data_IF_943263775870
#
_entry.id   IF_943263775870
#
_cell.length_a   1.000
_cell.length_b   1.000
_cell.length_c   1.000
_cell.angle_alpha   90.00
_cell.angle_beta   90.00
_cell.angle_gamma   90.00
#
_symmetry.space_group_name_H-M   'P 1'
#
loop_
_entity.id
_entity.type
_entity.pdbx_description
1 polymer ?
#
# COMPACT_ATOMS: atom_id res chain seq x y z
N UNK A 1 21.82 6.20 -9.32
CA UNK A 1 20.41 6.06 -8.34
C UNK A 1 20.50 7.44 -7.42
N UNK A 2 20.89 7.36 -6.24
CA UNK A 2 20.50 8.63 -5.66
C UNK A 2 21.66 10.20 -6.06
N UNK A 3 22.43 10.03 -6.23
CA UNK A 3 23.42 10.78 -6.64
C UNK A 3 23.43 11.24 -8.12
N UNK A 4 23.29 10.23 -8.68
CA UNK A 4 22.75 10.95 -10.00
C UNK A 4 21.32 11.39 -10.15
N UNK A 5 20.01 11.48 -9.26
CA UNK A 5 18.93 12.39 -9.19
C UNK A 5 19.17 13.98 -8.36
N UNK A 6 20.40 13.78 -7.10
CA UNK A 6 20.45 14.97 -7.17
C UNK A 6 21.41 15.62 -8.01
N UNK A 7 22.35 15.29 -8.95
CA UNK A 7 23.04 16.27 -9.80
C UNK A 7 22.49 16.42 -10.89
N UNK A 8 21.13 15.53 -11.48
CA UNK A 8 20.04 15.81 -12.27
C UNK A 8 19.28 17.61 -11.85
N UNK A 9 19.17 17.57 -10.56
CA UNK A 9 18.37 18.64 -9.62
C UNK A 9 19.30 19.73 -9.67
N UNK A 10 20.31 19.67 -9.66
CA UNK A 10 21.94 20.65 -9.15
C UNK A 10 22.16 21.63 -10.93
N UNK A 11 21.88 20.26 -11.73
CA UNK A 11 22.22 21.00 -13.13
C UNK A 11 20.66 21.76 -13.80
N UNK A 12 19.50 21.42 -13.12
CA UNK A 12 18.21 22.15 -13.61
C UNK A 12 17.94 23.16 -12.61
N UNK A 13 18.28 23.21 -11.22
CA UNK A 13 18.00 24.35 -10.18
C UNK A 13 19.10 24.92 -10.03
N UNK A 14 20.28 24.59 -9.87
CA UNK A 14 21.73 25.22 -9.37
C UNK A 14 22.00 24.71 -8.01
N UNK A 15 23.02 24.72 -7.46
CA UNK A 15 24.09 23.85 -7.00
C UNK A 15 22.53 23.99 -5.08
N UNK A 16 22.12 24.71 -4.90
CA UNK A 16 21.11 24.84 -3.60
C UNK A 16 19.92 23.53 -3.32
N UNK A 17 19.78 23.43 -4.60
CA UNK A 17 19.01 22.12 -5.34
C UNK A 17 19.22 21.22 -4.04
N UNK A 18 20.80 20.56 -4.24
CA UNK A 18 21.48 19.32 -3.63
C UNK A 18 21.25 19.91 -2.29
N UNK A 19 20.98 20.58 -1.14
CA UNK A 19 21.21 20.49 -0.16
C UNK A 19 19.72 20.33 0.51
N UNK A 20 18.68 20.73 -0.50
CA UNK A 20 17.36 20.70 -0.60
C UNK A 20 16.60 19.07 -0.54
N UNK A 21 17.46 18.46 -1.65
CA UNK A 21 17.21 17.53 -1.95
C UNK A 21 17.98 15.94 -0.56
N UNK A 22 19.46 16.86 -0.25
CA UNK A 22 19.87 15.69 0.96
C UNK A 22 18.35 15.77 2.01
N UNK A 23 18.24 17.35 2.61
CA UNK A 23 17.22 17.66 3.82
C UNK A 23 16.30 16.44 3.64
N UNK A 24 15.36 16.20 2.25
CA UNK A 24 14.48 15.96 1.55
C UNK A 24 14.70 14.42 1.95
N UNK A 25 15.80 13.61 1.90
CA UNK A 25 16.29 12.62 1.64
C UNK A 25 16.06 11.95 3.15
N UNK A 26 16.97 12.85 4.18
CA UNK A 26 16.75 12.68 5.56
C UNK A 26 15.61 12.70 6.17
N UNK A 27 14.26 14.05 5.91
CA UNK A 27 13.08 13.61 6.74
C UNK A 27 12.53 13.04 5.85
N UNK A 28 12.19 11.98 4.76
CA UNK A 28 11.46 11.14 4.31
C UNK A 28 12.13 9.70 5.30
N UNK A 29 13.53 9.61 5.82
CA UNK A 29 13.78 8.90 6.80
C UNK A 29 13.34 8.73 8.04
N UNK A 30 13.46 10.05 8.70
CA UNK A 30 12.55 9.95 9.74
C UNK A 30 11.59 9.37 9.73
N UNK A 31 10.31 10.20 8.62
CA UNK A 31 8.94 9.85 8.72
C UNK A 31 8.55 8.47 7.97
N UNK A 32 9.46 7.49 7.50
CA UNK A 32 9.87 6.27 7.26
C UNK A 32 9.83 5.40 8.66
N UNK A 33 10.63 5.76 9.25
CA UNK A 33 11.33 5.13 10.64
C UNK A 33 9.64 5.29 12.17
N UNK A 34 8.83 6.52 11.78
CA UNK A 34 7.88 6.83 12.73
C UNK A 34 6.58 5.96 12.17
N UNK A 35 6.66 5.91 11.18
CA UNK A 35 5.87 5.24 10.75
C UNK A 35 5.50 3.80 10.64
N UNK A 36 6.93 2.82 10.72
CA UNK A 36 6.83 1.40 11.20
C UNK A 36 7.16 1.40 12.82
N UNK A 37 7.51 2.10 13.37
CA UNK A 37 7.17 2.27 14.70
C UNK A 37 6.10 2.02 15.37
N UNK A 38 4.75 2.97 14.87
CA UNK A 38 3.70 2.67 15.32
C UNK A 38 2.59 1.95 14.79
N UNK A 39 2.86 1.71 13.46
CA UNK A 39 1.85 0.22 12.89
C UNK A 39 3.02 -1.09 13.26
N UNK A 40 4.27 -1.31 13.69
CA UNK A 40 4.60 -2.40 14.83
C UNK A 40 4.07 -2.35 15.51
N UNK A 41 3.89 -1.34 16.58
CA UNK A 41 2.89 -1.27 17.74
C UNK A 41 1.57 -1.60 17.64
N UNK A 42 1.19 -1.42 16.42
CA UNK A 42 -0.54 -1.57 16.56
C UNK A 42 -0.46 -2.99 16.27
N UNK A 43 -0.03 -3.88 15.12
CA UNK A 43 0.42 -4.94 15.13
C UNK A 43 0.43 -6.04 16.00
N UNK A 44 1.92 -5.74 16.84
CA UNK A 44 2.21 -6.59 18.04
C UNK A 44 1.34 -6.90 19.15
N UNK A 45 0.42 -5.42 19.52
CA UNK A 45 -0.62 -5.23 21.07
C UNK A 45 -1.73 -5.97 20.50
N UNK A 46 -2.15 -5.62 18.75
CA UNK A 46 -3.60 -6.56 18.28
C UNK A 46 -3.22 -7.52 17.92
N UNK A 47 -2.57 -8.09 17.02
CA UNK A 47 -2.68 -9.25 16.25
C UNK A 47 -1.51 -10.33 16.58
N UNK A 48 -0.71 -9.91 18.03
CA UNK A 48 0.81 -10.75 18.64
C UNK A 48 0.72 -11.09 19.71
N UNK A 49 -0.44 -10.22 20.22
CA UNK A 49 -0.52 -9.44 21.64
C UNK A 49 0.99 -9.82 22.36
N UNK A 50 1.73 -9.27 21.85
CA UNK A 50 2.85 -9.28 22.08
C UNK A 50 3.44 -7.72 23.33
N UNK A 51 3.94 -7.81 23.84
CA UNK A 51 3.98 -6.90 24.72
C UNK A 51 5.25 -6.90 25.39
N UNK A 52 6.09 -6.22 24.44
CA UNK A 52 7.35 -5.71 24.44
C UNK A 52 7.37 -4.11 24.81
N UNK A 53 8.97 -3.86 26.18
CA UNK A 53 9.01 -2.51 26.08
C UNK A 53 9.67 -1.43 25.27
N UNK A 54 9.31 -0.61 25.07
CA UNK A 54 9.34 0.42 24.39
C UNK A 54 10.78 0.26 23.20
N UNK A 55 11.86 0.58 24.16
CA UNK A 55 13.43 0.23 24.17
C UNK A 55 13.85 -1.32 22.89
N UNK A 56 13.34 -2.14 23.39
CA UNK A 56 13.73 -3.07 22.95
C UNK A 56 12.65 -3.49 21.27
N UNK A 57 11.55 -2.89 21.25
CA UNK A 57 11.28 -2.27 19.85
C UNK A 57 11.92 -1.75 18.98
N UNK A 58 12.02 -0.49 19.77
CA UNK A 58 13.00 0.24 18.85
C UNK A 58 13.98 -0.24 18.02
N UNK A 59 15.04 -1.02 18.82
CA UNK A 59 15.91 -1.96 18.86
C UNK A 59 15.78 -3.02 17.73
N UNK A 60 14.71 -4.02 17.98
CA UNK A 60 14.66 -5.01 16.95
C UNK A 60 13.91 -4.10 15.37
N UNK A 61 13.00 -3.37 15.43
CA UNK A 61 12.80 -2.78 14.33
C UNK A 61 14.04 -1.80 13.67
N UNK A 62 14.95 -1.02 14.35
CA UNK A 62 15.92 -0.62 13.97
C UNK A 62 17.18 -1.87 13.02
N UNK A 63 17.29 -2.89 13.76
CA UNK A 63 18.28 -4.02 13.30
C UNK A 63 17.69 -4.67 11.95
N UNK A 64 16.37 -5.26 12.16
CA UNK A 64 15.64 -5.43 10.71
C UNK A 64 15.43 -4.50 9.89
N UNK A 65 15.73 -3.15 10.10
CA UNK A 65 15.70 -2.95 8.87
C UNK A 65 17.30 -2.30 8.33
N UNK A 66 18.15 -2.17 9.76
CA UNK A 66 19.41 -1.47 8.93
C UNK A 66 20.37 -2.56 8.37
N UNK A 67 19.97 -3.77 9.42
CA UNK A 67 20.56 -5.02 8.73
C UNK A 67 20.91 -5.40 7.33
N UNK A 68 19.47 -5.83 6.51
CA UNK A 68 19.92 -6.18 5.12
C UNK A 68 20.56 -4.96 4.67
N UNK A 69 19.93 -3.62 4.43
CA UNK A 69 20.26 -2.45 3.98
C UNK A 69 22.10 -2.27 3.92
N UNK A 70 22.62 -2.76 5.17
CA UNK A 70 24.09 -2.63 5.78
C UNK A 70 24.86 -3.97 4.76
N UNK A 71 24.27 -4.97 4.49
CA UNK A 71 24.53 -6.08 4.40
C UNK A 71 24.24 -5.83 2.67
N UNK A 72 23.47 -5.16 2.00
CA UNK A 72 23.78 -5.25 0.53
C UNK A 72 24.52 -3.67 0.39
N UNK A 73 24.44 -2.75 1.12
CA UNK A 73 25.69 -1.66 0.83
C UNK A 73 27.00 -2.49 1.27
N UNK A 74 27.28 -2.79 1.83
CA UNK A 74 28.85 -3.82 1.45
C UNK A 74 29.04 -4.82 0.35
N UNK A 75 27.88 -5.50 -0.22
CA UNK A 75 28.11 -6.17 -1.17
C UNK A 75 28.27 -5.46 -2.77
N UNK A 76 27.90 -4.09 -2.82
CA UNK A 76 27.93 -3.43 -3.86
C UNK A 76 29.25 -3.16 -4.62
N UNK A 77 30.37 -3.12 -3.45
CA UNK A 77 31.71 -2.92 -3.79
C UNK A 77 32.00 -4.38 -4.96
N UNK A 78 31.45 -5.52 -4.69
CA UNK A 78 31.95 -6.36 -5.52
C UNK A 78 31.27 -7.05 -6.56
N UNK A 79 29.77 -6.64 -6.88
CA UNK A 79 28.99 -6.41 -7.45
C UNK A 79 27.92 -5.04 -7.85
N UNK A 80 28.01 -4.75 -8.87
CA UNK A 80 27.32 -3.34 -9.11
C UNK A 80 25.80 -3.94 -9.46
N UNK A 81 25.63 -5.03 -10.32
CA UNK A 81 24.16 -5.33 -10.24
C UNK A 81 23.33 -5.85 -9.16
N UNK A 82 23.46 -6.23 -8.01
CA UNK A 82 23.19 -6.24 -6.65
C UNK A 82 21.98 -5.46 -6.42
N UNK A 83 22.38 -4.37 -6.56
CA UNK A 83 21.19 -2.77 -6.14
C UNK A 83 20.08 -2.87 -7.04
N UNK A 84 20.37 -3.33 -8.63
CA UNK A 84 19.53 -3.42 -9.16
C UNK A 84 18.43 -4.74 -9.41
N UNK A 85 18.69 -5.74 -8.42
CA UNK A 85 18.51 -6.67 -8.74
C UNK A 85 17.83 -6.91 -7.29
N UNK A 86 18.26 -6.48 -6.05
CA UNK A 86 17.51 -6.34 -4.93
C UNK A 86 16.29 -5.17 -5.14
N UNK A 87 15.98 -4.42 -5.79
CA UNK A 87 15.13 -3.51 -6.36
C UNK A 87 14.20 -4.15 -6.89
N UNK A 88 14.39 -4.85 -7.48
CA UNK A 88 13.78 -5.23 -8.85
C UNK A 88 12.60 -6.60 -7.69
N UNK A 89 14.06 -7.34 -6.52
CA UNK A 89 12.69 -8.41 -5.43
C UNK A 89 11.95 -7.55 -4.89
N UNK A 90 12.45 -5.93 -4.01
CA UNK A 90 11.71 -5.81 -3.18
C UNK A 90 10.22 -5.28 -4.08
N UNK A 91 10.44 -4.46 -5.47
CA UNK A 91 9.03 -3.99 -5.97
C UNK A 91 8.03 -5.22 -6.11
N UNK A 92 8.66 -6.57 -6.07
CA UNK A 92 7.46 -7.85 -6.28
C UNK A 92 6.99 -8.06 -5.28
N UNK A 93 7.86 -7.86 -4.33
CA UNK A 93 7.77 -8.08 -3.07
C UNK A 93 6.24 -7.03 -2.09
N UNK A 94 6.90 -5.92 -2.71
CA UNK A 94 5.61 -5.09 -1.91
C UNK A 94 4.52 -5.13 -2.85
N UNK A 95 4.62 -5.70 -4.04
CA UNK A 95 3.02 -5.82 -5.24
C UNK A 95 2.27 -7.19 -4.33
N UNK A 96 2.83 -8.35 -4.18
CA UNK A 96 2.36 -9.04 -2.94
C UNK A 96 1.50 -8.43 -1.81
N UNK A 97 2.62 -7.42 -1.06
CA UNK A 97 2.18 -6.87 0.06
C UNK A 97 0.92 -5.78 -0.13
N UNK A 98 0.88 -5.19 -1.21
CA UNK A 98 -0.22 -4.25 -1.48
C UNK A 98 -1.55 -4.68 -1.47
N UNK A 99 -1.90 -6.03 -2.10
CA UNK A 99 -3.11 -6.15 -1.99
C UNK A 99 -3.82 -6.79 -0.57
N UNK A 100 -2.80 -6.94 0.20
CA UNK A 100 -3.50 -7.58 1.31
C UNK A 100 -3.42 -6.80 2.82
N UNK A 101 -2.98 -5.46 2.13
CA UNK A 101 -2.65 -4.62 3.18
C UNK A 101 -4.26 -3.66 2.85
N UNK A 102 -4.47 -3.09 1.23
CA UNK A 102 -5.32 -2.53 0.61
C UNK A 102 -7.29 -3.06 0.79
N UNK A 103 -7.13 -4.08 0.03
CA UNK A 103 -8.38 -5.08 0.85
C UNK A 103 -9.09 -5.18 1.86
N UNK A 104 -8.56 -5.75 3.07
CA UNK A 104 -9.12 -5.79 4.44
C UNK A 104 -9.63 -4.54 4.79
N UNK A 105 -8.55 -3.24 4.17
CA UNK A 105 -9.07 -1.89 4.82
C UNK A 105 -10.19 -1.19 4.25
N UNK A 106 -10.24 -1.65 2.87
CA UNK A 106 -11.14 -1.36 2.16
C UNK A 106 -12.77 -1.83 2.33
N UNK A 107 -13.02 -3.18 3.00
CA UNK A 107 -13.43 -4.18 3.51
C UNK A 107 -14.35 -3.59 4.64
N UNK A 108 -13.30 -3.08 5.80
CA UNK A 108 -13.80 -2.52 6.83
C UNK A 108 -14.20 -0.89 6.41
N UNK A 109 -13.32 -0.55 6.26
CA UNK A 109 -14.06 1.05 5.54
C UNK A 109 -15.33 1.52 4.66
N UNK A 110 -15.83 -0.16 4.50
CA UNK A 110 -16.96 -0.22 3.35
C UNK A 110 -18.18 -0.73 4.13
N UNK A 111 -17.85 -1.50 5.57
CA UNK A 111 -18.94 -2.10 6.74
C UNK A 111 -19.34 -1.11 7.62
N UNK A 112 -21.00 -1.49 7.75
CA UNK A 112 -21.70 -0.93 8.15
C UNK A 112 -21.57 -0.85 9.81
N UNK A 113 -21.43 -2.47 9.54
CA UNK A 113 -21.71 -3.36 11.04
C UNK A 113 -20.50 -2.67 12.15
N UNK A 114 -19.05 -2.49 11.38
CA UNK A 114 -18.59 -1.71 12.29
C UNK A 114 -18.10 -0.26 12.66
N UNK A 115 -18.38 0.58 11.25
CA UNK A 115 -18.50 1.54 11.52
C UNK A 115 -19.96 2.66 11.81
N UNK A 116 -20.77 1.87 11.80
CA UNK A 116 -22.21 1.91 12.24
C UNK A 116 -22.84 3.71 11.00
N UNK A 117 -22.71 4.77 11.90
CA UNK A 117 -23.16 5.85 11.79
C UNK A 117 -21.94 6.52 10.82
N UNK A 118 -20.84 6.47 11.00
CA UNK A 118 -19.66 6.92 10.32
C UNK A 118 -19.08 5.78 9.45
N UNK A 119 -20.20 5.39 8.74
CA UNK A 119 -19.23 4.81 7.15
C UNK A 119 -19.07 5.85 6.25
N UNK A 120 -18.36 4.86 5.98
CA UNK A 120 -18.04 5.84 4.35
C UNK A 120 -19.22 5.59 2.94
N UNK A 121 -18.96 7.31 2.67
CA UNK A 121 -20.40 6.93 1.29
C UNK A 121 -19.71 6.34 0.48
N UNK A 122 -21.25 5.48 -0.14
CA UNK A 122 -20.60 4.52 -1.09
C UNK A 122 -19.94 5.64 -2.66
N UNK A 123 -20.15 7.04 -2.61
CA UNK A 123 -19.27 6.98 -3.63
C UNK A 123 -17.91 7.42 -3.66
N UNK A 124 -17.37 7.85 -2.14
CA UNK A 124 -15.98 7.59 -1.52
C UNK A 124 -15.46 5.91 -1.81
N UNK A 125 -16.01 5.27 -1.41
CA UNK A 125 -15.63 3.62 -1.25
C UNK A 125 -15.33 2.54 -3.16
N UNK A 126 -16.08 3.70 -3.89
CA UNK A 126 -16.28 3.33 -5.17
C UNK A 126 -14.92 3.69 -5.63
N UNK A 127 -14.55 5.54 -4.94
CA UNK A 127 -12.93 6.05 -5.93
C UNK A 127 -12.01 5.01 -5.12
N UNK A 128 -12.34 4.69 -4.13
CA UNK A 128 -11.02 3.98 -3.23
C UNK A 128 -10.89 2.53 -3.60
N UNK A 129 -11.74 1.76 -4.37
CA UNK A 129 -11.79 0.65 -5.07
C UNK A 129 -11.09 0.91 -6.17
N UNK A 130 -11.65 2.16 -7.17
CA UNK A 130 -11.19 2.32 -8.37
C UNK A 130 -9.73 2.41 -8.75
N UNK A 131 -9.29 3.08 -7.68
CA UNK A 131 -7.58 3.17 -7.24
C UNK A 131 -6.71 2.24 -6.94
N UNK A 132 -7.26 1.65 -5.99
CA UNK A 132 -6.75 0.21 -5.65
C UNK A 132 -6.87 -0.69 -6.29
N UNK A 133 -7.37 -1.20 -7.55
CA UNK A 133 -7.78 -1.70 -9.24
C UNK A 133 -6.53 -1.45 -9.75
N UNK A 134 -6.60 0.37 -9.42
CA UNK A 134 -5.68 0.73 -11.00
C UNK A 134 -3.83 0.14 -10.32
N UNK A 135 -3.97 0.84 -8.80
CA UNK A 135 -2.57 0.53 -8.38
C UNK A 135 -2.54 -1.15 -8.65
N UNK A 136 -2.62 -2.38 -8.25
CA UNK A 136 -2.97 -3.56 -8.29
C UNK A 136 -2.83 -4.52 -9.44
N UNK A 137 -3.11 -3.23 -10.38
CA UNK A 137 -3.05 -3.58 -11.88
C UNK A 137 -1.75 -3.54 -12.73
N UNK A 138 -1.24 -2.25 -11.96
CA UNK A 138 0.12 -2.01 -11.91
C UNK A 138 1.05 -2.53 -11.63
N UNK A 139 0.66 -2.92 -10.46
CA UNK A 139 2.00 -3.86 -9.48
C UNK A 139 1.89 -5.22 -10.19
N UNK A 140 1.10 -5.68 -10.98
CA UNK A 140 0.78 -6.80 -11.51
C UNK A 140 1.68 -6.86 -12.75
N UNK A 141 1.21 -5.73 -13.70
CA UNK A 141 2.70 -5.65 -14.76
C UNK A 141 3.61 -5.85 -14.45
N UNK A 142 4.20 -5.01 -13.41
CA UNK A 142 5.46 -5.04 -13.08
C UNK A 142 6.02 -6.44 -12.76
N UNK A 143 5.47 -7.22 -12.14
CA UNK A 143 5.46 -8.56 -11.13
C UNK A 143 5.23 -9.73 -13.03
N UNK A 144 4.85 -9.11 -13.75
CA UNK A 144 4.26 -10.05 -14.93
C UNK A 144 5.88 -9.68 -15.78
N UNK A 145 6.72 -9.11 -15.78
CA UNK A 145 7.58 -8.15 -17.23
C UNK A 145 8.68 -8.73 -15.94
N UNK A 146 8.45 -8.70 -14.48
CA UNK A 146 10.09 -9.69 -14.11
C UNK A 146 10.02 -10.72 -14.16
N UNK A 147 8.26 -11.34 -14.20
CA UNK A 147 8.53 -13.21 -14.39
C UNK A 147 9.51 -13.72 -15.82
N UNK A 148 9.30 -12.83 -16.74
CA UNK A 148 9.67 -12.88 -18.09
C UNK A 148 11.39 -12.82 -17.96
N UNK A 149 12.21 -12.14 -17.25
CA UNK A 149 13.41 -12.45 -17.14
C UNK A 149 14.15 -13.62 -16.16
N UNK A 150 12.79 -14.78 -15.92
CA UNK A 150 13.47 -15.76 -14.69
C UNK A 150 13.33 -17.05 -15.80
N UNK A 151 14.08 -18.16 -15.72
CA UNK A 151 14.35 -18.99 -16.35
C UNK A 151 13.06 -19.56 -16.86
N UNK A 152 12.79 -20.10 -17.74
CA UNK A 152 11.80 -20.90 -17.82
C UNK A 152 11.30 -21.97 -17.01
N UNK A 153 11.74 -22.86 -16.31
CA UNK A 153 11.26 -23.61 -14.98
C UNK A 153 10.84 -22.67 -14.06
N UNK A 154 11.37 -21.17 -14.04
CA UNK A 154 11.30 -20.75 -12.49
C UNK A 154 9.74 -19.74 -12.96
N UNK A 155 9.87 -19.48 -14.06
CA UNK A 155 8.63 -18.81 -14.61
C UNK A 155 7.02 -19.37 -14.19
N UNK A 156 7.05 -20.73 -14.93
CA UNK A 156 5.76 -21.78 -14.42
C UNK A 156 5.98 -21.35 -12.96
N UNK A 157 6.75 -21.88 -12.03
CA UNK A 157 6.16 -21.71 -10.71
C UNK A 157 6.09 -20.52 -10.30
N UNK A 158 6.84 -19.39 -10.93
CA UNK A 158 6.22 -17.98 -10.33
C UNK A 158 4.53 -17.43 -11.02
N UNK A 159 4.61 -18.14 -11.97
CA UNK A 159 3.02 -18.24 -12.40
C UNK A 159 1.59 -19.09 -12.23
N UNK A 160 1.90 -20.36 -11.65
CA UNK A 160 1.49 -20.89 -10.65
C UNK A 160 1.11 -20.39 -9.10
N UNK A 161 2.09 -19.85 -8.69
CA UNK A 161 1.85 -18.98 -7.25
C UNK A 161 1.20 -17.80 -7.50
N UNK A 162 1.63 -17.28 -8.88
CA UNK A 162 0.53 -15.61 -9.07
C UNK A 162 -0.62 -15.89 -9.39
N UNK A 163 -1.50 -17.23 -9.81
CA UNK A 163 -2.45 -17.97 -10.28
C UNK A 163 -3.39 -17.75 -8.83
N UNK A 164 -2.71 -18.89 -8.00
CA UNK A 164 -3.39 -19.27 -6.67
C UNK A 164 -3.25 -17.52 -5.79
N UNK A 165 -2.06 -16.77 -5.92
CA UNK A 165 -2.63 -15.37 -5.19
C UNK A 165 -3.79 -14.45 -5.37
N UNK A 166 -3.63 -14.41 -6.96
CA UNK A 166 -4.90 -13.73 -7.71
C UNK A 166 -5.94 -14.43 -7.37
N UNK A 167 -6.33 -15.68 -7.24
CA UNK A 167 -7.62 -16.19 -6.59
C UNK A 167 -7.59 -16.10 -5.44
N UNK A 168 -7.01 -16.27 -4.85
CA UNK A 168 -7.30 -15.64 -3.22
C UNK A 168 -7.45 -14.70 -2.84
N UNK A 169 -6.88 -13.50 -3.73
CA UNK A 169 -7.57 -11.95 -3.89
C UNK A 169 -8.76 -11.73 -4.22
N UNK A 170 -9.26 -12.67 -5.65
CA UNK A 170 -10.26 -12.27 -6.55
C UNK A 170 -11.75 -13.06 -5.14
N UNK A 171 -10.87 -14.25 -4.37
CA UNK A 171 -12.36 -14.71 -3.50
C UNK A 171 -12.37 -13.66 -2.58
N UNK A 172 -11.14 -13.29 -2.16
CA UNK A 172 -11.36 -11.93 -1.09
C UNK A 172 -12.43 -10.91 -1.69
N UNK A 173 -12.07 -10.42 -2.01
CA UNK A 173 -12.55 -9.29 -3.08
C UNK A 173 -14.51 -9.91 -3.34
N UNK A 174 -14.77 -10.84 -3.92
CA UNK A 174 -15.70 -11.24 -4.55
C UNK A 174 -16.75 -10.92 -3.96
N UNK A 175 -16.96 -11.26 -2.23
CA UNK A 175 -18.15 -10.41 -1.61
C UNK A 175 -18.12 -9.40 -1.45
N UNK A 176 -17.20 -8.42 -1.09
CA UNK A 176 -16.99 -7.29 -1.02
C UNK A 176 -17.20 -6.29 -2.21
N UNK A 177 -16.87 -6.46 -3.51
CA UNK A 177 -17.15 -6.01 -4.95
C UNK A 177 -18.85 -5.98 -5.14
N UNK A 178 -19.42 -7.65 -4.85
CA UNK A 178 -20.51 -7.55 -4.81
C UNK A 178 -21.27 -6.81 -3.97
N UNK A 179 -21.25 -6.76 -2.83
CA UNK A 179 -21.71 -5.63 -1.70
C UNK A 179 -21.85 -4.42 -2.37
N UNK A 180 -20.92 -4.15 -2.79
CA UNK A 180 -20.68 -2.53 -3.42
C UNK A 180 -21.41 -2.24 -4.94
N UNK A 181 -21.47 -3.18 -5.46
CA UNK A 181 -21.99 -3.51 -7.24
C UNK A 181 -23.73 -3.24 -6.56
N UNK A 182 -24.18 -4.11 -5.75
CA UNK A 182 -25.42 -4.25 -5.38
C UNK A 182 -25.76 -2.34 -4.42
N UNK A 183 -25.03 -2.05 -4.08
CA UNK A 183 -25.42 -0.46 -3.49
C UNK A 183 -25.33 0.54 -4.50
N UNK A 184 -24.28 0.37 -5.32
CA UNK A 184 -24.14 1.57 -6.73
C UNK A 184 -24.90 1.62 -7.60
N UNK A 185 -25.84 0.45 -7.28
CA UNK A 185 -27.19 -0.20 -8.69
C UNK A 185 -27.78 0.86 -7.80
N UNK A 186 -28.29 0.91 -6.70
CA UNK A 186 -28.95 1.24 -5.84
C UNK A 186 -29.17 2.94 -6.02
N UNK A 187 -27.97 3.26 -6.04
CA UNK A 187 -28.06 4.70 -5.71
C UNK A 187 -28.41 5.35 -7.01
N UNK A 188 -27.71 4.44 -8.27
CA UNK A 188 -27.60 5.55 -9.33
C UNK A 188 -29.58 5.31 -10.13
N UNK A 189 -30.34 4.16 -9.67
CA UNK A 189 -31.34 3.80 -9.46
C UNK A 189 -32.19 5.17 -8.84
N UNK A 190 -31.38 5.43 -7.55
CA UNK A 190 -32.36 7.06 -6.69
C UNK A 190 -32.31 8.09 -7.75
N UNK A 191 -30.59 8.51 -7.98
CA UNK A 191 -30.22 9.13 -8.76
C UNK A 191 -31.71 9.70 -10.17
N UNK A 192 -31.72 8.26 -10.66
CA UNK A 192 -32.49 8.58 -11.96
C UNK A 192 -33.85 8.30 -11.84
N UNK A 193 -34.39 8.72 -10.92
CA UNK A 193 -35.44 8.37 -10.58
C UNK A 193 -36.07 9.88 -10.54
N UNK A 194 -35.23 10.94 -9.92
CA UNK A 194 -34.88 12.20 -10.04
C UNK A 194 -35.69 12.24 -8.49
N UNK A 195 -35.66 11.23 -7.18
CA UNK A 195 -35.90 11.59 -5.53
C UNK A 195 -34.85 12.02 -5.34
N UNK A 196 -34.37 13.46 -4.94
CA UNK A 196 -33.47 13.83 -4.34
C UNK A 196 -34.99 14.36 -3.30
N UNK A 197 -35.44 13.54 -2.49
CA UNK A 197 -36.39 14.11 -1.36
C UNK A 197 -35.79 14.85 -0.81
N UNK A 198 -35.64 16.27 -0.76
CA UNK A 198 -34.94 17.42 0.38
C UNK A 198 -36.03 17.09 1.56
N UNK A 199 -35.23 16.19 2.53
CA UNK A 199 -35.53 15.97 3.74
C UNK A 199 -33.97 15.47 4.83
N UNK A 200 -33.55 16.74 5.03
CA UNK A 200 -32.63 17.22 5.93
C UNK A 200 -32.69 18.71 5.79
N UNK A 201 -34.30 19.03 6.35
CA UNK A 201 -34.11 20.29 7.13
C UNK A 201 -35.27 19.99 7.75
N UNK A 202 -35.22 20.26 9.51
CA UNK A 202 -36.53 20.11 9.96
C UNK A 202 -36.59 18.73 11.16
N UNK A 203 -35.24 18.66 11.89
CA UNK A 203 -35.87 18.04 13.38
C UNK A 203 -36.05 19.92 14.08
N UNK A 204 -37.42 19.79 14.64
CA UNK A 204 -37.38 20.99 15.55
C UNK A 204 -36.92 20.31 16.85
N UNK A 205 -36.06 21.28 17.31
CA UNK A 205 -35.43 21.07 18.92
C UNK A 205 -36.68 21.87 19.35
N UNK A 206 -37.38 20.65 20.08
CA UNK A 206 -38.20 21.36 21.27
C UNK A 206 -39.24 20.51 21.31
N UNK A 207 -38.98 19.10 22.46
CA UNK A 207 -39.30 19.12 23.74
C UNK A 207 -38.86 17.92 24.45
#
# INVERSE_FOLDING_TARGET
>A
GLEAEGAALAHSLGTWSLYVWALGLFAAGQAATMVCTYSGQILMNGMLDLQLLPWKRVVLNRTMALAPALLVASSITTNPKLLTDVNEWLNILQSVQLPFAMLPTLHFAASRRLLGSFRSRARLITICVAMAAIVMSVNLYFALNFASTLSRPAQIVFALYGVFYVLVCARLIADDVCSIGKALRRLIRRLRRGRLSTHFLGTPLLQ
#
